data_IF_162530288906
#
_entry.id   IF_162530288906
#
_cell.length_a   1.000
_cell.length_b   1.000
_cell.length_c   1.000
_cell.angle_alpha   90.00
_cell.angle_beta   90.00
_cell.angle_gamma   90.00
#
_symmetry.space_group_name_H-M   'P 1'
#
loop_
_entity.id
_entity.type
_entity.pdbx_description
1 polymer ?
#
# COMPACT_ATOMS: atom_id res chain seq x y z
N UNK A 1 5.08 35.92 -15.86
CA UNK A 1 5.34 34.98 -15.63
C UNK A 1 5.04 34.21 -14.35
N UNK A 2 3.86 33.31 -14.77
CA UNK A 2 2.91 32.63 -14.19
C UNK A 2 4.10 31.45 -13.81
N UNK A 3 4.31 31.59 -12.33
CA UNK A 3 4.81 30.25 -11.78
C UNK A 3 4.17 28.59 -11.96
N UNK A 4 4.53 27.63 -12.54
CA UNK A 4 3.59 26.19 -13.40
C UNK A 4 4.27 25.55 -11.74
N UNK A 5 3.68 25.35 -10.81
CA UNK A 5 4.00 24.77 -9.77
C UNK A 5 2.99 23.14 -9.67
N UNK A 6 2.84 22.80 -10.81
CA UNK A 6 2.45 21.12 -11.23
C UNK A 6 3.53 20.16 -11.19
N UNK A 7 4.69 20.53 -11.38
CA UNK A 7 5.67 19.56 -11.52
C UNK A 7 6.03 19.01 -9.65
N UNK A 8 5.83 20.39 -9.24
CA UNK A 8 6.26 20.16 -7.52
C UNK A 8 5.26 19.34 -6.67
N UNK A 9 4.10 19.51 -7.20
CA UNK A 9 3.04 19.08 -6.67
C UNK A 9 3.03 17.67 -7.10
N UNK A 10 3.21 17.13 -8.14
CA UNK A 10 3.61 15.76 -9.09
C UNK A 10 4.58 15.16 -8.23
N UNK A 11 5.57 15.54 -7.76
CA UNK A 11 6.87 15.57 -7.27
C UNK A 11 6.50 14.78 -5.64
N UNK A 12 5.89 15.66 -4.98
CA UNK A 12 5.31 15.57 -3.68
C UNK A 12 4.22 14.40 -3.42
N UNK A 13 3.43 14.34 -4.73
CA UNK A 13 2.20 13.19 -4.37
C UNK A 13 2.87 12.15 -4.80
N UNK A 14 3.79 11.57 -6.01
CA UNK A 14 4.52 10.87 -6.11
C UNK A 14 5.17 10.13 -4.17
N UNK A 15 6.02 10.85 -3.70
CA UNK A 15 6.29 11.31 -2.70
C UNK A 15 5.61 10.50 -1.81
N UNK A 16 4.92 10.98 -1.55
CA UNK A 16 3.85 10.85 -0.04
C UNK A 16 3.30 9.61 -0.55
N UNK A 17 2.61 9.34 -1.66
CA UNK A 17 2.33 8.02 -1.85
C UNK A 17 2.77 6.94 -2.06
N UNK A 18 3.96 7.11 -2.90
CA UNK A 18 4.64 5.79 -2.48
C UNK A 18 6.09 5.45 -1.40
N UNK A 19 5.99 6.84 -0.59
CA UNK A 19 7.00 6.68 0.91
C UNK A 19 5.70 5.70 1.76
N UNK A 20 4.49 5.73 1.37
CA UNK A 20 3.56 5.79 2.63
C UNK A 20 3.93 3.83 2.33
N UNK A 21 4.38 3.47 1.30
CA UNK A 21 4.30 1.81 1.14
C UNK A 21 5.93 1.52 1.30
N UNK A 22 6.61 2.16 1.52
CA UNK A 22 8.26 2.21 1.62
C UNK A 22 8.07 2.05 3.13
N UNK A 23 7.62 2.56 4.01
CA UNK A 23 7.71 2.87 5.54
C UNK A 23 6.74 1.69 6.09
N UNK A 24 5.78 1.11 5.38
CA UNK A 24 4.87 -0.27 5.82
C UNK A 24 5.59 -1.18 5.47
N UNK A 25 6.45 -1.21 4.27
CA UNK A 25 7.35 -2.57 3.74
C UNK A 25 8.63 -2.47 4.90
N UNK A 26 8.93 -1.33 5.32
CA UNK A 26 10.12 -1.61 6.30
C UNK A 26 9.26 -1.52 7.58
N UNK A 27 8.24 -1.47 7.78
CA UNK A 27 7.62 -1.71 9.53
C UNK A 27 7.50 -2.82 9.67
N UNK A 28 6.88 -3.54 8.34
CA UNK A 28 6.65 -5.34 8.55
C UNK A 28 8.02 -6.04 8.73
N UNK A 29 9.37 -5.20 8.49
CA UNK A 29 10.41 -6.12 8.79
C UNK A 29 10.77 -5.96 9.85
N UNK A 30 10.30 -4.80 10.72
CA UNK A 30 10.79 -4.32 12.01
C UNK A 30 9.96 -5.12 13.04
N UNK A 31 8.70 -5.29 12.95
CA UNK A 31 7.33 -6.34 13.58
C UNK A 31 7.04 -7.19 12.68
N UNK A 32 8.19 -8.31 11.53
CA UNK A 32 8.67 -9.44 11.72
C UNK A 32 7.37 -10.74 12.19
N UNK A 33 7.72 -10.77 13.67
CA UNK A 33 7.12 -12.01 13.80
C UNK A 33 5.65 -11.96 14.30
N UNK A 34 5.12 -10.10 14.51
CA UNK A 34 4.03 -9.97 14.95
C UNK A 34 3.07 -10.40 13.74
N UNK A 35 3.16 -9.40 12.80
CA UNK A 35 2.87 -9.56 11.46
C UNK A 35 2.66 -10.77 10.80
N UNK A 36 3.87 -11.57 10.69
CA UNK A 36 4.07 -13.01 10.72
C UNK A 36 2.87 -13.69 11.42
N UNK A 37 2.52 -13.65 12.42
CA UNK A 37 1.61 -14.08 13.07
C UNK A 37 -0.13 -13.82 12.74
N UNK A 38 0.25 -12.37 12.72
CA UNK A 38 -1.49 -12.21 12.08
C UNK A 38 -1.50 -12.79 10.58
N UNK A 39 -0.73 -12.78 10.04
CA UNK A 39 -1.03 -13.49 8.62
C UNK A 39 -1.16 -15.18 8.83
N UNK A 40 -0.40 -15.79 9.73
CA UNK A 40 -0.70 -16.96 9.95
C UNK A 40 -2.32 -17.25 10.62
N UNK A 41 -2.77 -16.40 11.18
CA UNK A 41 -4.03 -16.78 12.00
C UNK A 41 -5.28 -16.63 10.49
N UNK A 42 -4.41 -15.86 9.43
CA UNK A 42 -5.59 -15.80 8.64
C UNK A 42 -5.66 -17.51 7.11
N UNK A 43 -4.97 -18.40 7.87
CA UNK A 43 -4.67 -19.24 7.33
C UNK A 43 -3.99 -19.28 6.30
N UNK A 44 -3.02 -18.40 5.71
CA UNK A 44 -2.24 -18.51 4.24
C UNK A 44 -1.55 -19.28 4.62
N UNK A 45 -0.61 -20.18 3.45
CA UNK A 45 0.44 -20.98 3.47
C UNK A 45 1.66 -20.31 3.37
N UNK A 46 2.90 -20.46 3.83
CA UNK A 46 4.26 -19.89 4.16
C UNK A 46 3.82 -18.58 4.36
N UNK A 47 3.17 -17.90 5.92
CA UNK A 47 3.20 -16.74 6.08
C UNK A 47 4.84 -16.09 6.50
N UNK A 48 5.71 -16.64 6.47
CA UNK A 48 6.85 -15.83 6.25
C UNK A 48 7.48 -15.75 4.98
N UNK A 49 7.64 -16.44 4.32
CA UNK A 49 8.28 -16.05 2.53
C UNK A 49 7.09 -15.34 2.00
N UNK A 50 5.95 -15.54 1.91
CA UNK A 50 4.65 -14.42 1.71
C UNK A 50 4.92 -12.85 2.58
N UNK A 51 4.96 -12.69 3.91
CA UNK A 51 5.06 -11.76 4.27
C UNK A 51 6.42 -10.97 3.91
N UNK A 52 7.62 -11.92 3.76
CA UNK A 52 8.65 -11.15 3.45
C UNK A 52 8.80 -10.28 1.74
N UNK A 53 8.04 -11.28 0.78
CA UNK A 53 8.01 -10.96 -0.25
C UNK A 53 6.89 -9.65 -0.82
N UNK A 54 5.64 -9.51 0.50
CA UNK A 54 4.96 -8.56 -0.40
C UNK A 54 5.48 -7.48 0.45
N UNK A 55 6.40 -7.67 1.56
CA UNK A 55 6.71 -6.21 1.89
C UNK A 55 8.54 -5.86 1.48
N UNK A 56 8.39 -6.70 0.91
CA UNK A 56 10.17 -6.28 -0.47
C UNK A 56 9.02 -5.73 -1.87
N UNK A 57 8.22 -6.09 -1.91
CA UNK A 57 7.15 -4.93 -2.80
C UNK A 57 6.82 -4.32 -3.04
N UNK A 58 6.40 -3.76 -1.39
CA UNK A 58 6.10 -2.66 -1.53
C UNK A 58 7.13 -1.24 -1.34
N UNK A 59 8.15 -1.92 -0.95
CA UNK A 59 9.07 -1.19 -0.74
C UNK A 59 9.90 -0.73 -1.86
N UNK A 60 10.39 -1.92 -3.18
CA UNK A 60 10.31 -1.67 -4.39
C UNK A 60 9.52 -0.73 -4.82
N UNK A 61 8.12 -1.22 -5.35
CA UNK A 61 7.35 -0.47 -5.72
C UNK A 61 6.96 0.92 -5.32
N UNK A 62 6.86 0.95 -4.26
CA UNK A 62 6.90 2.43 -3.20
C UNK A 62 7.85 3.29 -4.02
N UNK A 63 9.27 2.85 -3.91
CA UNK A 63 10.52 3.04 -4.18
C UNK A 63 10.45 4.05 -5.69
N UNK A 64 10.26 2.97 -6.90
CA UNK A 64 9.53 2.90 -8.23
C UNK A 64 8.73 4.22 -8.31
N UNK A 65 7.60 4.22 -7.55
CA UNK A 65 6.94 5.28 -7.38
C UNK A 65 7.13 6.52 -7.54
N UNK A 66 7.98 6.89 -6.15
CA UNK A 66 8.63 7.61 -5.74
C UNK A 66 9.53 8.23 -7.57
N UNK A 67 10.91 7.76 -7.63
CA UNK A 67 12.17 7.87 -8.41
C UNK A 67 11.58 8.09 -10.08
N UNK A 68 10.23 7.20 -10.81
CA UNK A 68 10.22 7.93 -11.74
C UNK A 68 9.98 6.33 -12.70
N UNK A 69 11.37 5.56 -13.22
CA UNK A 69 11.34 5.20 -14.24
C UNK A 69 10.12 4.15 -14.65
N UNK A 70 9.35 3.54 -13.38
CA UNK A 70 8.20 2.33 -13.71
C UNK A 70 7.27 2.93 -12.86
N UNK A 71 7.36 4.36 -12.77
CA UNK A 71 5.63 4.85 -11.94
C UNK A 71 4.57 4.15 -11.99
N UNK A 72 3.85 4.18 -13.54
CA UNK A 72 2.72 3.83 -13.79
C UNK A 72 2.20 2.02 -13.23
N UNK A 73 3.42 1.71 -13.71
CA UNK A 73 3.15 0.01 -13.53
C UNK A 73 3.44 -0.39 -11.33
N UNK A 74 4.40 0.63 -11.33
CA UNK A 74 4.35 0.38 -9.86
C UNK A 74 2.88 1.15 -9.19
N UNK A 75 2.74 2.12 -9.55
CA UNK A 75 1.34 2.59 -8.86
C UNK A 75 0.39 1.76 -9.47
N UNK A 76 -0.19 0.93 -10.46
CA UNK A 76 -0.65 -0.28 -10.65
C UNK A 76 -0.53 -1.31 -9.32
N UNK A 77 0.72 -1.90 -9.36
CA UNK A 77 1.02 -3.06 -8.79
C UNK A 77 0.23 -2.33 -7.29
N UNK A 78 0.50 -1.26 -6.66
CA UNK A 78 0.72 -1.32 -5.27
C UNK A 78 -0.96 -0.91 -5.12
N UNK A 79 -1.98 -0.77 -6.21
CA UNK A 79 -3.26 -0.77 -6.10
C UNK A 79 -3.82 -2.07 -6.38
N UNK A 80 -3.29 -2.87 -7.05
CA UNK A 80 -3.76 -3.81 -6.75
C UNK A 80 -3.26 -4.79 -5.61
N UNK A 81 -1.88 -4.70 -5.15
CA UNK A 81 -1.50 -4.95 -3.44
C UNK A 81 -2.85 -4.15 -2.69
N UNK A 82 -3.00 -3.23 -2.57
CA UNK A 82 -3.86 -2.45 -1.37
C UNK A 82 -5.09 -3.19 -1.49
N UNK A 83 -5.70 -3.75 -2.16
CA UNK A 83 -7.20 -4.18 -2.58
C UNK A 83 -7.40 -5.94 -2.62
N UNK A 84 -6.15 -6.33 -2.55
CA UNK A 84 -5.65 -7.98 -2.42
C UNK A 84 -5.87 -7.87 -0.91
N UNK A 85 -4.93 -6.93 -0.11
CA UNK A 85 -4.58 -6.72 1.53
C UNK A 85 -6.20 -6.48 2.20
N UNK A 86 -6.55 -5.02 1.87
CA UNK A 86 -7.78 -4.74 2.41
C UNK A 86 -8.71 -5.98 2.13
N UNK A 87 -9.07 -6.52 1.04
CA UNK A 87 -9.89 -7.86 1.20
C UNK A 87 -9.43 -9.08 1.75
N UNK A 88 -8.42 -9.37 1.91
CA UNK A 88 -7.66 -9.98 2.86
C UNK A 88 -7.71 -10.43 4.35
N UNK A 89 -7.28 -9.03 4.68
CA UNK A 89 -6.98 -8.32 5.94
C UNK A 89 -8.15 -7.49 7.12
N UNK A 90 -8.87 -7.29 6.15
CA UNK A 90 -10.15 -6.15 6.86
C UNK A 90 -11.73 -6.38 6.93
N UNK A 91 -11.89 -7.73 6.70
CA UNK A 91 -12.99 -7.84 6.76
C UNK A 91 -14.60 -7.59 7.72
N UNK A 92 -14.23 -6.22 7.98
CA UNK A 92 -15.64 -5.48 8.87
C UNK A 92 -16.75 -5.79 8.60
N UNK A 93 -16.93 -6.47 7.05
CA UNK A 93 -18.74 -7.05 6.91
C UNK A 93 -18.58 -8.20 7.32
N UNK A 94 -18.14 -9.05 8.21
CA UNK A 94 -17.74 -10.61 8.33
C UNK A 94 -17.80 -10.14 9.79
N UNK A 95 -17.09 -9.27 10.22
CA UNK A 95 -16.30 -9.25 12.03
C UNK A 95 -17.45 -8.69 12.74
N UNK A 96 -17.45 -9.28 13.74
CA UNK A 96 -18.60 -8.92 15.47
C UNK A 96 -17.67 -8.36 16.28
N UNK A 97 -16.19 -8.41 16.09
CA UNK A 97 -15.47 -8.29 17.20
C UNK A 97 -15.56 -6.84 17.41
N UNK A 98 -15.05 -6.31 18.19
CA UNK A 98 -14.47 -4.87 18.93
C UNK A 98 -14.04 -4.27 18.05
N UNK A 99 -13.15 -5.28 17.36
CA UNK A 99 -11.83 -4.56 16.04
C UNK A 99 -12.91 -3.89 14.86
N UNK A 100 -14.11 -4.61 14.65
CA UNK A 100 -14.89 -4.01 13.10
C UNK A 100 -14.65 -2.04 12.81
N UNK A 101 -14.83 -1.76 14.14
CA UNK A 101 -14.56 -0.47 13.37
C UNK A 101 -13.46 0.30 13.00
N UNK A 102 -12.00 -0.19 13.89
CA UNK A 102 -10.70 -0.03 12.95
C UNK A 102 -10.57 -0.64 11.95
N UNK A 103 -11.29 -1.99 11.58
CA UNK A 103 -11.45 -2.30 10.15
C UNK A 103 -11.98 -1.34 8.95
N UNK A 104 -12.65 -0.54 9.16
CA UNK A 104 -13.59 -0.04 8.49
C UNK A 104 -13.08 1.30 8.35
N UNK A 105 -12.76 2.02 9.20
CA UNK A 105 -11.37 2.88 8.83
C UNK A 105 -10.49 2.78 8.20
N UNK A 106 -9.52 1.29 8.14
CA UNK A 106 -8.43 0.84 7.55
C UNK A 106 -8.81 0.76 6.16
N UNK A 107 -9.86 0.08 5.96
CA UNK A 107 -10.63 -0.09 4.76
C UNK A 107 -11.03 1.11 3.94
N UNK A 108 -11.38 2.56 4.31
CA UNK A 108 -11.88 3.27 3.95
C UNK A 108 -10.47 3.77 3.37
N UNK A 109 -9.51 4.24 4.41
CA UNK A 109 -8.64 4.82 3.66
C UNK A 109 -8.11 4.34 2.60
N UNK A 110 -7.47 2.56 2.86
CA UNK A 110 -7.27 2.26 1.43
C UNK A 110 -7.88 2.23 0.31
N UNK A 111 -8.77 2.77 0.01
CA UNK A 111 -9.91 3.00 -0.69
C UNK A 111 -9.76 4.16 -1.77
N UNK A 112 -9.11 5.31 -0.72
CA UNK A 112 -8.53 6.68 -1.07
C UNK A 112 -7.26 6.20 -1.60
N UNK A 113 -6.66 5.39 -0.80
CA UNK A 113 -5.15 5.10 -1.34
C UNK A 113 -5.48 4.57 -2.72
N UNK A 114 -6.02 3.55 -3.24
CA UNK A 114 -6.14 3.24 -3.98
C UNK A 114 -6.68 4.34 -5.56
N UNK A 115 -7.39 4.82 -4.78
CA UNK A 115 -7.59 5.92 -5.89
C UNK A 115 -6.72 6.84 -6.10
N UNK A 116 -6.32 7.25 -5.53
CA UNK A 116 -4.78 8.12 -5.26
C UNK A 116 -4.09 7.45 -6.15
N UNK A 117 -3.66 6.19 -6.07
CA UNK A 117 -2.30 5.28 -7.19
C UNK A 117 -3.14 4.95 -8.52
N UNK A 118 -4.62 4.82 -8.78
CA UNK A 118 -4.88 4.92 -9.81
C UNK A 118 -5.00 6.08 -10.91
N UNK A 119 -4.98 7.39 -9.85
CA UNK A 119 -4.75 8.75 -10.68
C UNK A 119 -3.23 9.11 -10.71
N UNK A 120 -2.09 8.35 -9.82
CA UNK A 120 -0.77 8.64 -9.66
C UNK A 120 -0.52 7.67 -11.63
N UNK A 121 -1.41 6.57 -11.64
CA UNK A 121 -0.62 5.98 -13.01
C UNK A 121 -1.31 6.61 -14.24
N UNK A 122 -2.41 7.15 -14.16
CA UNK A 122 -2.87 7.77 -15.20
C UNK A 122 -2.17 9.09 -15.56
N UNK A 123 -1.75 9.97 -14.58
CA UNK A 123 -0.63 11.10 -14.60
C UNK A 123 0.86 10.49 -14.88
N UNK A 124 1.38 9.55 -15.08
CA UNK A 124 2.23 8.74 -15.35
C UNK A 124 2.34 8.10 -16.67
N UNK A 125 1.29 8.12 -17.60
CA UNK A 125 1.27 8.03 -19.26
C UNK A 125 1.75 8.78 -19.94
#
# INVERSE_FOLDING_TARGET
>A
MTFDITPYAAALGYFLLGGIFVFAGIDHFRSFQAVRGMVAGRGWPLPGPLLASVSTFQIVAGLCLVLGPLRPWAALGLAAFTVAASLSFLDFWRTKTPDRTWMRSEFTINVGLVGGLILAFAASL
#
